data_IF_168520888301
#
_entry.id   IF_168520888301
#
_cell.length_a   1.000
_cell.length_b   1.000
_cell.length_c   1.000
_cell.angle_alpha   90.00
_cell.angle_beta   90.00
_cell.angle_gamma   90.00
#
_symmetry.space_group_name_H-M   'P 1'
#
loop_
_entity.id
_entity.type
_entity.pdbx_description
1 polymer ?
#
# COMPACT_ATOMS: atom_id res chain seq x y z
N UNK A 1 -58.10 6.20 7.52
CA UNK A 1 -57.93 5.31 8.15
C UNK A 1 -56.65 4.26 8.05
N UNK A 2 -55.72 4.10 8.43
CA UNK A 2 -54.67 4.75 8.84
C UNK A 2 -53.60 4.02 7.33
N UNK A 3 -52.45 4.20 6.75
CA UNK A 3 -51.18 3.49 6.75
C UNK A 3 -50.38 2.72 7.58
N UNK A 4 -50.30 1.43 7.96
CA UNK A 4 -49.76 0.83 8.87
C UNK A 4 -48.24 0.30 7.63
N UNK A 5 -47.09 0.74 7.62
CA UNK A 5 -45.74 0.30 7.23
C UNK A 5 -45.56 -0.21 8.48
N UNK A 6 -45.09 -1.25 8.39
CA UNK A 6 -44.74 -2.50 9.56
C UNK A 6 -43.11 -2.15 9.44
N UNK A 7 -42.42 -1.58 10.67
CA UNK A 7 -40.62 -0.99 10.46
C UNK A 7 -40.65 -2.66 10.65
N UNK A 8 -40.13 -3.24 10.05
CA UNK A 8 -39.17 -4.41 9.94
C UNK A 8 -37.93 -4.37 10.22
N UNK A 9 -37.56 -3.73 11.21
CA UNK A 9 -36.21 -3.44 12.19
C UNK A 9 -35.61 -5.31 12.38
N UNK A 10 -34.63 -5.53 10.87
CA UNK A 10 -34.14 -6.45 11.62
C UNK A 10 -33.23 -6.21 12.25
N UNK A 11 -33.52 -6.75 13.75
CA UNK A 11 -32.51 -6.63 15.08
C UNK A 11 -31.09 -7.82 14.03
N UNK A 12 -30.08 -6.87 13.77
CA UNK A 12 -28.58 -8.49 13.27
C UNK A 12 -28.12 -8.30 14.89
N UNK A 13 -28.87 -9.13 15.61
CA UNK A 13 -27.99 -9.66 16.91
C UNK A 13 -26.59 -9.76 16.21
N UNK A 14 -25.96 -8.72 16.50
CA UNK A 14 -24.55 -9.26 16.13
C UNK A 14 -23.63 -9.76 17.56
N UNK A 15 -23.13 -11.25 17.05
CA UNK A 15 -22.20 -11.93 17.89
C UNK A 15 -21.33 -10.98 18.57
N UNK A 16 -21.48 -10.44 19.41
CA UNK A 16 -20.07 -10.11 19.98
C UNK A 16 -19.02 -10.71 20.66
N UNK A 17 -18.12 -11.07 19.64
CA UNK A 17 -17.27 -11.86 19.52
C UNK A 17 -16.11 -11.13 18.32
N UNK A 18 -14.82 -11.53 18.61
CA UNK A 18 -13.77 -11.76 17.35
C UNK A 18 -13.95 -12.24 16.18
N UNK A 19 -14.93 -11.80 14.85
CA UNK A 19 -15.42 -12.26 14.13
C UNK A 19 -13.68 -13.01 13.36
N UNK A 20 -14.09 -14.44 12.98
CA UNK A 20 -12.78 -15.09 12.32
C UNK A 20 -12.61 -14.56 11.31
N UNK A 21 -13.04 -13.38 10.75
CA UNK A 21 -12.76 -12.83 9.31
C UNK A 21 -12.06 -11.18 9.70
N UNK A 22 -11.82 -10.81 11.28
CA UNK A 22 -11.34 -9.76 11.58
C UNK A 22 -10.00 -9.71 11.29
N UNK A 23 -9.40 -10.83 11.65
CA UNK A 23 -8.12 -11.09 11.83
C UNK A 23 -7.70 -12.46 10.95
N UNK A 24 -6.84 -12.94 10.04
CA UNK A 24 -5.89 -13.98 9.46
C UNK A 24 -4.13 -13.60 9.17
N UNK A 25 -3.68 -15.05 9.16
CA UNK A 25 -2.48 -15.01 8.38
C UNK A 25 -2.84 -15.60 7.36
N UNK A 26 -2.38 -15.29 6.23
CA UNK A 26 -2.70 -15.66 4.77
C UNK A 26 -1.31 -15.21 3.97
N UNK A 27 -1.21 -16.27 2.95
CA UNK A 27 -0.01 -15.98 2.16
C UNK A 27 -0.81 -15.11 0.56
N UNK A 28 -0.19 -14.71 0.32
CA UNK A 28 -0.30 -13.60 -0.82
C UNK A 28 0.23 -14.29 -2.58
N UNK A 29 -0.28 -14.30 -3.36
CA UNK A 29 0.23 -14.90 -4.49
C UNK A 29 0.74 -14.29 -5.49
N UNK A 30 2.14 -13.70 -5.32
CA UNK A 30 2.90 -13.34 -6.39
C UNK A 30 3.16 -13.24 -7.36
N UNK A 31 2.50 -13.60 -8.83
CA UNK A 31 2.83 -14.11 -9.62
C UNK A 31 4.15 -13.63 -10.62
N UNK A 32 4.78 -14.47 -10.65
CA UNK A 32 6.13 -14.07 -11.39
C UNK A 32 5.89 -13.41 -12.58
N UNK A 33 6.80 -12.80 -13.34
CA UNK A 33 6.27 -11.68 -14.42
C UNK A 33 7.08 -13.19 -15.49
N UNK A 34 6.19 -13.54 -16.90
CA UNK A 34 6.07 -14.84 -17.58
C UNK A 34 7.26 -14.24 -18.24
N UNK A 35 8.27 -13.08 -18.31
CA UNK A 35 9.30 -12.37 -19.03
C UNK A 35 10.89 -12.47 -18.76
N UNK A 36 10.68 -12.45 -17.39
CA UNK A 36 11.89 -12.40 -16.56
C UNK A 36 12.03 -13.53 -15.37
N UNK A 37 11.20 -14.33 -15.45
CA UNK A 37 10.75 -15.19 -14.14
C UNK A 37 10.81 -14.74 -12.75
N UNK A 38 10.55 -13.50 -12.46
CA UNK A 38 10.68 -12.18 -10.85
C UNK A 38 9.80 -12.01 -10.84
N UNK A 39 9.12 -11.98 -9.99
CA UNK A 39 8.24 -10.89 -9.33
C UNK A 39 8.31 -9.36 -9.75
N UNK A 40 7.09 -8.71 -10.40
CA UNK A 40 7.33 -7.42 -10.73
C UNK A 40 6.54 -6.97 -9.51
N UNK A 41 7.39 -6.36 -8.85
CA UNK A 41 6.26 -5.27 -7.94
C UNK A 41 6.75 -3.39 -7.79
N UNK A 42 6.17 -2.62 -8.08
CA UNK A 42 6.41 -1.35 -7.77
C UNK A 42 6.64 -0.52 -7.21
N UNK A 43 5.20 -0.82 -5.57
CA UNK A 43 5.39 -0.51 -4.79
C UNK A 43 5.55 -1.54 -3.49
N UNK A 44 6.80 -0.97 -2.56
CA UNK A 44 6.68 -1.64 -1.41
C UNK A 44 5.75 -1.42 -0.41
N UNK A 45 5.40 -2.57 0.61
CA UNK A 45 4.61 -2.36 1.65
C UNK A 45 5.29 -1.51 2.82
N UNK A 46 4.69 -0.51 3.20
CA UNK A 46 4.58 0.01 4.37
C UNK A 46 5.37 -0.33 5.48
N UNK A 47 6.41 0.32 6.42
CA UNK A 47 7.26 -0.71 7.21
C UNK A 47 6.11 -0.06 8.07
N UNK A 48 6.25 -0.53 9.95
CA UNK A 48 5.53 -0.31 10.55
C UNK A 48 6.13 0.70 11.81
N UNK A 49 6.95 1.53 11.61
CA UNK A 49 7.48 2.59 11.47
C UNK A 49 8.05 3.61 11.03
N UNK A 50 7.91 4.71 11.42
CA UNK A 50 8.54 6.36 10.27
C UNK A 50 10.15 5.80 10.08
N UNK A 51 11.00 5.87 9.02
CA UNK A 51 12.27 5.74 9.24
C UNK A 51 12.85 7.62 9.61
N UNK A 52 13.38 7.13 10.86
CA UNK A 52 13.80 8.69 11.43
C UNK A 52 15.29 8.35 10.84
N UNK A 53 15.66 9.56 10.04
CA UNK A 53 16.98 9.78 9.45
C UNK A 53 18.11 10.30 10.79
N UNK A 54 17.63 10.27 12.05
CA UNK A 54 18.57 11.19 12.83
C UNK A 54 18.51 10.02 14.07
N UNK A 55 17.69 8.86 13.55
CA UNK A 55 18.48 7.10 14.52
C UNK A 55 19.30 6.81 14.08
N UNK A 56 19.79 6.38 15.06
CA UNK A 56 21.09 5.46 14.48
C UNK A 56 20.63 3.89 14.73
N UNK A 57 20.21 3.55 15.33
CA UNK A 57 19.17 2.18 15.11
C UNK A 57 17.48 2.01 14.24
N UNK A 58 17.63 1.12 14.03
CA UNK A 58 15.87 0.31 13.66
C UNK A 58 15.20 -0.12 14.54
N UNK A 59 13.94 0.66 14.62
CA UNK A 59 12.97 -0.52 15.06
C UNK A 59 13.01 -1.78 15.02
N UNK A 60 12.86 -3.42 15.72
CA UNK A 60 12.32 -4.18 15.47
C UNK A 60 11.37 -4.22 14.36
N UNK A 61 11.83 -5.42 13.41
CA UNK A 61 10.61 -5.55 12.56
C UNK A 61 10.32 -6.69 12.71
N UNK A 62 8.76 -7.25 12.71
CA UNK A 62 8.37 -8.44 12.21
C UNK A 62 8.58 -8.75 10.43
N UNK A 63 8.45 -10.35 10.74
CA UNK A 63 9.41 -11.12 9.65
C UNK A 63 8.02 -10.84 8.38
N UNK A 64 6.58 -11.32 9.07
CA UNK A 64 5.04 -11.11 8.09
C UNK A 64 4.59 -9.53 8.74
N UNK A 65 4.46 -8.61 7.62
CA UNK A 65 3.88 -7.63 7.65
C UNK A 65 2.56 -7.80 8.61
N UNK A 66 2.08 -7.02 9.42
CA UNK A 66 0.64 -6.97 9.85
C UNK A 66 -0.02 -5.58 8.70
N UNK A 67 -0.67 -6.09 7.98
CA UNK A 67 -2.00 -4.84 7.20
C UNK A 67 -3.44 -5.21 7.78
N UNK A 68 -3.69 -4.17 7.89
CA UNK A 68 -5.17 -3.61 8.77
C UNK A 68 -5.62 -2.98 7.57
N UNK A 69 -7.33 -3.34 7.70
CA UNK A 69 -8.00 -2.81 6.48
C UNK A 69 -9.28 -1.84 7.05
N UNK A 70 -9.78 -1.19 6.57
CA UNK A 70 -11.21 -0.21 6.83
C UNK A 70 -12.35 -1.46 6.23
N UNK A 71 -13.55 -0.61 6.79
CA UNK A 71 -14.66 -1.61 6.92
C UNK A 71 -15.51 -0.77 5.90
N UNK A 72 -14.81 0.39 5.31
CA UNK A 72 -15.75 1.81 4.64
C UNK A 72 -16.20 1.45 3.62
N UNK A 73 -16.70 1.12 3.10
CA UNK A 73 -16.99 1.03 1.27
C UNK A 73 -16.25 2.23 0.81
N UNK A 74 -15.69 2.57 -0.27
CA UNK A 74 -14.87 3.35 -1.39
C UNK A 74 -15.17 2.86 -3.07
N UNK A 75 -14.75 3.42 -3.27
CA UNK A 75 -14.54 3.54 -5.14
C UNK A 75 -12.91 3.55 -5.25
N UNK A 76 -12.94 2.44 -5.80
CA UNK A 76 -11.44 2.25 -6.08
C UNK A 76 -10.89 2.91 -7.02
N UNK A 77 -9.99 3.65 -6.52
CA UNK A 77 -9.48 4.98 -7.20
C UNK A 77 -8.10 4.61 -8.51
N UNK A 78 -8.53 4.87 -9.57
CA UNK A 78 -7.30 4.60 -10.72
C UNK A 78 -6.78 5.85 -11.52
N UNK A 79 -5.71 5.70 -12.14
CA UNK A 79 -5.32 6.75 -13.16
C UNK A 79 -4.60 6.36 -13.80
N UNK A 80 -4.99 6.75 -15.10
CA UNK A 80 -3.76 5.84 -16.47
C UNK A 80 -2.24 6.84 -16.09
N UNK A 81 -1.93 5.15 -16.71
CA UNK A 81 -0.48 4.58 -17.06
C UNK A 81 0.41 5.14 -15.53
N UNK A 82 -0.28 5.05 -13.88
CA UNK A 82 0.42 4.40 -13.11
C UNK A 82 0.17 3.36 -12.71
N UNK A 83 1.57 2.73 -12.78
CA UNK A 83 2.06 1.22 -12.22
C UNK A 83 0.88 0.72 -10.84
N UNK A 84 0.65 -0.25 -10.55
CA UNK A 84 0.29 -0.84 -9.86
C UNK A 84 0.97 -2.37 -9.50
N UNK A 85 0.37 -2.69 -8.78
CA UNK A 85 0.41 -4.11 -7.86
C UNK A 85 -0.59 -4.82 -7.90
N UNK A 86 -1.05 -6.07 -8.19
CA UNK A 86 -1.67 -7.03 -8.21
C UNK A 86 -1.64 -8.27 -7.57
N UNK A 87 -2.16 -8.38 -6.35
CA UNK A 87 -1.56 -9.55 -5.48
C UNK A 87 -3.07 -10.51 -5.21
N UNK A 88 -3.19 -11.90 -5.42
CA UNK A 88 -4.36 -12.49 -5.08
C UNK A 88 -4.14 -13.04 -3.51
N UNK A 89 -5.42 -12.69 -2.98
CA UNK A 89 -5.34 -13.57 -1.66
C UNK A 89 -5.95 -15.14 -1.77
N UNK A 90 -4.84 -15.88 -0.83
CA UNK A 90 -5.26 -16.86 -0.38
C UNK A 90 -7.08 -17.20 -0.15
N UNK A 91 -7.65 -18.31 -0.23
CA UNK A 91 -9.31 -18.58 0.26
C UNK A 91 -9.03 -18.44 2.13
N UNK A 92 -9.66 -17.46 2.37
CA UNK A 92 -9.97 -17.37 3.79
C UNK A 92 -11.16 -16.56 4.52
N UNK A 93 -11.53 -16.78 5.89
CA UNK A 93 -12.61 -15.95 6.06
C UNK A 93 -13.04 -14.31 5.84
N UNK A 94 -11.88 -13.94 5.76
CA UNK A 94 -11.88 -12.83 5.22
C UNK A 94 -12.04 -12.34 3.63
N UNK A 95 -11.63 -13.36 3.06
CA UNK A 95 -12.37 -13.31 1.46
C UNK A 95 -13.53 -13.84 1.30
N UNK A 96 -13.88 -14.60 1.90
CA UNK A 96 -15.27 -15.41 1.79
C UNK A 96 -16.52 -14.34 1.93
N UNK A 97 -15.94 -13.52 3.26
CA UNK A 97 -16.59 -12.04 3.90
C UNK A 97 -16.97 -11.24 2.76
N UNK A 98 -15.81 -11.03 2.14
CA UNK A 98 -15.64 -9.73 0.90
C UNK A 98 -16.15 -10.24 -0.56
N UNK A 99 -16.15 -11.23 -0.99
CA UNK A 99 -17.45 -12.36 -1.92
C UNK A 99 -18.45 -12.58 -1.73
N UNK A 100 -18.87 -12.80 -0.29
CA UNK A 100 -20.55 -12.78 0.28
C UNK A 100 -20.96 -11.26 -0.43
N UNK A 101 -20.60 -10.38 0.42
CA UNK A 101 -21.53 -9.17 -0.51
C UNK A 101 -21.47 -8.59 -1.28
N UNK A 102 -21.28 -9.32 -2.62
CA UNK A 102 -21.21 -9.10 -4.22
C UNK A 102 -21.13 -7.68 -4.51
N UNK A 103 -20.06 -6.79 -3.85
CA UNK A 103 -20.11 -5.79 -4.27
C UNK A 103 -18.55 -5.44 -5.07
N UNK A 104 -18.65 -5.88 -6.12
CA UNK A 104 -17.33 -5.70 -6.94
C UNK A 104 -16.70 -4.35 -7.68
N UNK A 105 -17.89 -3.65 -7.07
CA UNK A 105 -17.58 -2.07 -7.55
C UNK A 105 -16.77 -1.58 -5.85
N UNK A 106 -17.07 -1.74 -5.09
CA UNK A 106 -16.54 -1.20 -3.98
C UNK A 106 -15.06 -1.82 -3.58
N UNK A 107 -14.05 -0.95 -2.72
CA UNK A 107 -12.92 -1.84 -2.02
C UNK A 107 -12.66 -1.01 -1.10
N UNK A 108 -12.06 -2.07 0.04
CA UNK A 108 -11.66 -1.93 1.29
C UNK A 108 -10.35 -1.43 1.53
N UNK A 109 -9.91 0.08 1.97
CA UNK A 109 -8.57 0.20 2.15
C UNK A 109 -7.76 -0.14 2.92
N UNK A 110 -6.04 -0.56 2.49
CA UNK A 110 -5.83 -0.81 3.64
C UNK A 110 -4.44 -0.85 4.07
N UNK A 111 -4.00 -0.51 5.19
CA UNK A 111 -2.98 0.46 5.82
C UNK A 111 -1.97 -0.34 7.27
N UNK A 112 -0.51 0.43 7.30
CA UNK A 112 -0.17 -0.61 8.54
C UNK A 112 -0.13 0.63 9.27
N UNK A 113 -0.33 0.03 10.52
CA UNK A 113 -0.14 1.48 12.21
C UNK A 113 1.20 1.59 11.95
N UNK A 114 1.58 2.76 12.54
CA UNK A 114 2.94 3.21 12.53
C UNK A 114 3.34 3.77 11.71
N UNK A 115 3.23 3.30 10.13
CA UNK A 115 3.97 4.10 9.20
C UNK A 115 3.78 5.44 8.93
N UNK A 116 3.12 6.43 8.98
CA UNK A 116 3.14 8.10 8.98
C UNK A 116 3.61 8.46 10.02
N UNK A 117 4.52 9.67 9.69
CA UNK A 117 4.78 10.19 10.65
C UNK A 117 4.34 10.78 11.65
N UNK A 118 3.08 11.44 11.45
CA UNK A 118 1.68 12.33 12.93
C UNK A 118 1.02 11.58 12.67
N UNK A 119 1.09 10.16 12.04
CA UNK A 119 -0.42 9.46 12.24
C UNK A 119 0.29 8.07 12.81
N UNK A 120 -0.67 7.19 14.08
CA UNK A 120 -0.60 6.05 14.43
C UNK A 120 -0.95 4.65 13.63
N UNK A 121 -2.34 5.47 12.85
CA UNK A 121 -2.80 4.28 12.35
C UNK A 121 -2.28 4.95 11.21
N UNK A 122 -1.47 5.58 10.50
CA UNK A 122 -1.10 5.52 8.94
C UNK A 122 -2.07 6.01 8.33
N UNK A 123 -1.70 5.40 6.53
CA UNK A 123 -2.28 5.98 5.53
C UNK A 123 -2.33 4.58 4.98
N UNK A 124 -3.33 5.31 3.87
CA UNK A 124 -4.23 3.80 2.82
C UNK A 124 -3.06 3.90 2.00
N UNK A 125 -1.91 2.50 1.62
CA UNK A 125 -1.48 2.18 0.26
C UNK A 125 -1.85 1.13 -0.32
N UNK A 126 -3.35 0.65 -0.45
CA UNK A 126 -3.81 0.24 -1.68
C UNK A 126 -4.89 -0.20 -0.74
N UNK A 127 -5.81 -1.62 -1.34
CA UNK A 127 -7.11 -1.64 -1.33
C UNK A 127 -7.64 -3.59 -1.47
N UNK A 128 -8.50 -3.91 -0.77
CA UNK A 128 -8.89 -5.21 -1.23
C UNK A 128 -10.27 -5.08 -2.00
N UNK A 129 -10.17 -5.59 -3.27
CA UNK A 129 -11.23 -5.63 -4.07
C UNK A 129 -11.84 -6.86 -4.43
N UNK A 130 -12.74 -7.39 -4.29
CA UNK A 130 -13.05 -8.89 -5.58
C UNK A 130 -13.20 -8.41 -6.95
N UNK A 131 -12.47 -9.75 -7.44
CA UNK A 131 -12.33 -10.01 -8.97
C UNK A 131 -14.09 -9.63 -9.57
N UNK A 132 -14.05 -9.10 -10.79
CA UNK A 132 -15.55 -9.02 -11.25
C UNK A 132 -16.20 -10.44 -11.28
N UNK A 133 -15.49 -11.62 -11.82
CA UNK A 133 -15.91 -12.58 -11.53
C UNK A 133 -16.33 -13.41 -10.26
N UNK A 134 -16.10 -12.52 -9.46
CA UNK A 134 -16.40 -13.03 -7.98
C UNK A 134 -15.61 -14.40 -7.66
N UNK A 135 -14.52 -14.74 -7.78
CA UNK A 135 -14.16 -15.93 -7.86
C UNK A 135 -12.35 -15.92 -6.25
N UNK A 136 -12.30 -14.54 -6.96
CA UNK A 136 -11.45 -13.86 -6.27
C UNK A 136 -11.08 -12.71 -5.05
N UNK A 137 -10.52 -12.65 -4.41
CA UNK A 137 -9.98 -10.70 -3.36
C UNK A 137 -8.61 -10.67 -4.02
N UNK A 138 -8.71 -9.87 -4.26
CA UNK A 138 -6.82 -9.10 -4.93
C UNK A 138 -6.66 -8.03 -3.68
N UNK A 139 -5.86 -7.83 -3.58
CA UNK A 139 -4.86 -7.01 -3.09
C UNK A 139 -4.39 -5.64 -3.82
N UNK A 140 -4.65 -4.86 -4.26
CA UNK A 140 -4.20 -3.98 -5.04
C UNK A 140 -3.07 -2.99 -4.23
N UNK A 141 -1.48 -2.85 -4.30
CA UNK A 141 -0.94 -1.89 -4.12
C UNK A 141 -0.83 -0.83 -4.65
N UNK A 142 -0.90 0.54 -4.17
CA UNK A 142 -0.68 1.34 -4.22
C UNK A 142 0.34 2.21 -3.73
N UNK A 143 0.76 3.76 -4.36
CA UNK A 143 1.60 4.59 -3.91
C UNK A 143 0.68 4.96 -2.34
N UNK A 144 1.58 4.97 -1.33
CA UNK A 144 1.79 5.18 0.27
C UNK A 144 0.58 7.09 -0.32
N UNK A 145 -0.37 7.08 0.62
CA UNK A 145 -1.41 7.59 0.79
C UNK A 145 -2.15 8.01 -0.43
N UNK A 146 -1.95 6.81 -1.27
CA UNK A 146 -2.52 6.99 -2.85
C UNK A 146 -3.92 8.36 -2.74
N UNK A 147 -5.24 8.36 -2.19
CA UNK A 147 -6.26 9.05 -1.89
C UNK A 147 -5.93 10.72 -1.96
N UNK A 148 -4.38 11.16 -1.29
CA UNK A 148 -4.19 12.80 -1.89
C UNK A 148 -3.56 12.37 -3.29
N UNK A 149 -2.56 11.60 -3.26
CA UNK A 149 -1.44 11.63 -4.49
C UNK A 149 -2.24 11.66 -5.74
N UNK A 150 -3.19 10.64 -5.90
CA UNK A 150 -4.02 10.67 -7.66
C UNK A 150 -4.31 11.64 -7.71
N UNK A 151 -5.20 12.18 -7.52
CA UNK A 151 -6.01 13.39 -7.35
C UNK A 151 -5.05 14.84 -7.63
N UNK A 152 -3.88 14.65 -7.41
CA UNK A 152 -2.64 15.41 -7.79
C UNK A 152 -2.06 15.23 -8.60
N UNK A 153 -1.69 14.13 -9.62
CA UNK A 153 -1.73 13.46 -10.73
C UNK A 153 -2.62 13.61 -11.49
N UNK A 154 -3.84 13.38 -11.08
CA UNK A 154 -4.53 13.72 -12.20
C UNK A 154 -4.88 14.83 -12.71
N UNK A 155 -4.81 15.85 -11.92
CA UNK A 155 -4.73 17.75 -11.82
C UNK A 155 -3.63 18.07 -12.72
N UNK A 156 -2.29 17.54 -12.30
CA UNK A 156 -1.36 17.66 -13.07
C UNK A 156 -1.33 17.02 -15.10
N UNK A 157 -1.79 16.24 -14.92
CA UNK A 157 -1.64 15.78 -16.34
C UNK A 157 -2.92 16.24 -17.16
N UNK A 158 -4.15 16.36 -16.32
CA UNK A 158 -5.45 17.12 -17.04
C UNK A 158 -5.67 18.23 -17.39
N UNK A 159 -5.34 19.07 -16.11
CA UNK A 159 -5.31 20.40 -16.57
C UNK A 159 -4.34 21.13 -16.74
N UNK A 160 -3.28 20.74 -16.16
CA UNK A 160 -1.30 21.52 -15.96
C UNK A 160 -1.06 20.64 -17.63
N UNK A 161 -1.23 19.73 -17.90
CA UNK A 161 -0.72 19.26 -19.13
C UNK A 161 1.04 19.03 -18.71
N UNK A 162 0.90 18.25 -17.80
CA UNK A 162 2.72 18.38 -16.95
C UNK A 162 3.47 19.03 -16.78
N UNK A 163 2.67 20.48 -16.77
CA UNK A 163 3.65 21.72 -16.27
C UNK A 163 2.66 22.14 -15.26
N UNK A 164 3.94 21.64 -13.77
CA UNK A 164 2.95 22.13 -12.41
C UNK A 164 3.13 23.75 -12.00
N UNK A 165 1.99 24.15 -11.52
CA UNK A 165 1.49 25.25 -11.16
C UNK A 165 2.28 25.86 -10.17
N UNK A 166 2.88 26.93 -9.23
CA UNK A 166 3.78 27.07 -7.95
C UNK A 166 3.02 26.17 -7.30
N UNK A 167 1.48 26.56 -6.93
CA UNK A 167 0.10 26.14 -5.96
C UNK A 167 0.49 24.52 -5.92
N UNK A 168 0.32 23.94 -6.95
CA UNK A 168 0.41 22.36 -7.31
C UNK A 168 1.95 21.62 -6.33
N UNK A 169 2.71 22.76 -6.43
CA UNK A 169 4.18 22.08 -6.16
C UNK A 169 3.99 22.24 -4.64
N UNK A 170 3.23 23.50 -4.17
CA UNK A 170 3.38 23.32 -3.06
C UNK A 170 3.13 22.16 -2.13
N UNK A 171 1.61 22.05 -2.63
CA UNK A 171 0.05 20.96 -2.43
C UNK A 171 1.31 19.21 -2.64
N UNK A 172 2.27 19.32 -3.87
CA UNK A 172 2.83 18.22 -4.05
C UNK A 172 3.78 17.83 -3.02
N UNK A 173 4.89 19.06 -2.88
CA UNK A 173 5.63 18.93 -2.13
C UNK A 173 5.41 18.80 -0.60
N UNK A 174 4.16 19.15 0.21
CA UNK A 174 3.41 18.78 1.18
C UNK A 174 3.13 17.30 1.62
N UNK A 175 2.46 16.83 -0.02
CA UNK A 175 2.49 15.28 0.49
C UNK A 175 3.70 14.66 0.53
N UNK A 176 5.10 14.89 -0.17
CA UNK A 176 6.27 14.03 -0.47
C UNK A 176 6.55 14.11 1.29
N UNK A 177 6.40 15.22 2.39
CA UNK A 177 6.88 15.39 3.28
C UNK A 177 6.09 14.53 4.64
N UNK A 178 4.87 13.86 4.30
CA UNK A 178 3.92 12.85 4.78
C UNK A 178 4.22 11.22 4.56
N UNK A 179 5.19 11.36 2.98
CA UNK A 179 5.06 10.11 2.90
C UNK A 179 6.70 9.35 3.32
N UNK A 180 6.45 8.04 3.27
CA UNK A 180 8.02 7.93 4.00
C UNK A 180 9.32 7.64 3.05
N UNK A 181 10.05 8.19 3.20
CA UNK A 181 11.62 8.46 2.33
C UNK A 181 11.43 7.55 1.08
N UNK A 182 11.72 5.71 1.84
CA UNK A 182 11.88 5.18 1.07
C UNK A 182 10.87 4.61 -0.19
N UNK A 183 9.83 5.66 -0.09
CA UNK A 183 8.48 5.68 -1.33
C UNK A 183 9.18 6.31 -2.65
N UNK A 184 10.02 7.23 -2.44
CA UNK A 184 10.20 8.66 -2.99
C UNK A 184 11.25 7.83 -4.48
N UNK A 185 12.07 6.58 -4.48
CA UNK A 185 12.29 6.21 -5.68
C UNK A 185 11.31 5.72 -6.87
N UNK A 186 10.54 4.81 -5.64
CA UNK A 186 9.67 4.09 -6.85
C UNK A 186 8.22 5.03 -7.30
N UNK A 187 8.04 5.84 -6.58
CA UNK A 187 7.15 7.51 -7.06
C UNK A 187 7.74 8.14 -8.49
N UNK A 188 9.09 8.21 -8.09
CA UNK A 188 10.38 8.75 -9.13
C UNK A 188 9.89 7.83 -10.48
N UNK A 189 10.07 6.54 -10.45
CA UNK A 189 9.97 6.04 -11.40
C UNK A 189 8.90 5.84 -12.27
N UNK A 190 7.24 5.82 -11.34
CA UNK A 190 6.00 5.80 -11.77
C UNK A 190 6.07 7.22 -12.33
N UNK A 191 6.16 8.20 -11.80
CA UNK A 191 5.51 9.37 -12.81
C UNK A 191 6.36 9.76 -13.93
N UNK A 192 7.88 9.26 -13.88
CA UNK A 192 8.33 9.29 -15.48
C UNK A 192 8.07 8.63 -16.25
N UNK A 193 7.39 7.22 -15.73
CA UNK A 193 6.25 6.54 -16.70
C UNK A 193 5.16 7.08 -17.40
N UNK A 194 4.93 8.20 -16.35
CA UNK A 194 3.44 8.75 -16.78
C UNK A 194 3.97 9.84 -17.79
N UNK A 195 5.25 10.30 -17.39
CA UNK A 195 5.41 11.51 -18.99
C UNK A 195 5.73 12.39 -18.14
N UNK A 196 5.71 12.41 -16.46
CA UNK A 196 6.49 13.60 -15.77
C UNK A 196 8.16 13.35 -15.49
N UNK A 197 9.60 13.56 -16.09
CA UNK A 197 10.91 12.68 -15.46
C UNK A 197 11.12 13.49 -15.03
N UNK A 198 10.54 15.18 -15.14
CA UNK A 198 11.59 16.22 -14.65
C UNK A 198 11.02 16.80 -12.97
N UNK A 199 9.95 15.95 -12.66
CA UNK A 199 9.18 16.25 -11.40
C UNK A 199 9.72 16.20 -10.32
N UNK A 200 10.67 15.32 -10.10
CA UNK A 200 11.36 15.30 -9.08
C UNK A 200 12.70 14.80 -9.42
N UNK A 201 13.62 16.13 -8.78
CA UNK A 201 15.29 15.96 -9.11
C UNK A 201 15.61 14.76 -8.50
N UNK A 202 17.00 14.67 -9.19
CA UNK A 202 18.07 13.69 -8.80
C UNK A 202 18.51 13.64 -7.36
N UNK A 203 18.54 14.93 -6.76
CA UNK A 203 19.66 14.52 -5.72
C UNK A 203 18.33 14.36 -4.58
N UNK A 204 17.60 14.28 -4.35
CA UNK A 204 16.81 14.16 -3.66
C UNK A 204 16.55 12.65 -2.66
N UNK A 205 17.74 12.33 -1.94
CA UNK A 205 17.47 11.15 -1.39
C UNK A 205 17.22 10.96 -0.13
N UNK A 206 16.05 10.93 0.47
CA UNK A 206 15.10 11.06 1.57
C UNK A 206 15.49 9.35 1.89
N UNK A 207 16.27 8.80 2.32
CA UNK A 207 16.84 7.59 3.16
C UNK A 207 17.06 7.52 4.15
N UNK A 208 17.53 6.37 4.42
CA UNK A 208 18.14 6.10 5.89
C UNK A 208 19.39 6.75 6.56
N UNK A 209 19.38 7.00 7.73
CA UNK A 209 21.36 6.91 8.09
C UNK A 209 22.32 6.42 8.00
N UNK A 210 23.24 7.37 7.46
CA UNK A 210 24.75 6.56 7.02
C UNK A 210 24.42 5.35 7.82
N UNK A 211 24.99 5.64 9.48
CA UNK A 211 25.02 4.46 10.47
C UNK A 211 24.12 3.50 9.89
N UNK A 212 22.90 3.30 9.87
CA UNK A 212 21.85 2.36 9.43
C UNK A 212 22.49 1.55 7.95
N UNK A 213 22.63 2.55 6.89
CA UNK A 213 23.13 2.32 5.91
C UNK A 213 23.86 1.06 5.94
N UNK A 214 25.18 1.05 6.68
CA UNK A 214 26.40 0.64 6.62
C UNK A 214 26.44 -0.81 7.23
N UNK A 215 25.17 -0.58 8.80
CA UNK A 215 25.20 -1.80 9.66
C UNK A 215 24.42 -3.16 8.79
N UNK A 216 23.37 -2.59 7.67
CA UNK A 216 22.48 -3.23 7.41
C UNK A 216 23.42 -3.83 6.08
N UNK A 217 24.16 -3.31 5.56
CA UNK A 217 25.32 -3.46 4.06
C UNK A 217 25.99 -5.20 5.09
N UNK A 218 26.74 -4.78 6.38
CA UNK A 218 27.46 -5.83 7.07
C UNK A 218 26.78 -6.99 7.41
N UNK A 219 25.61 -6.56 8.18
CA UNK A 219 24.17 -7.93 7.51
C UNK A 219 24.39 -8.66 6.66
N UNK A 220 23.71 -7.59 5.50
CA UNK A 220 23.79 -8.59 4.34
C UNK A 220 24.80 -9.24 3.93
N UNK A 221 26.17 -8.49 4.19
CA UNK A 221 27.30 -9.65 3.54
C UNK A 221 27.41 -10.69 5.11
N UNK A 222 27.46 -10.77 6.00
CA UNK A 222 27.11 -11.56 6.91
C UNK A 222 26.40 -13.16 6.56
N UNK A 223 25.22 -12.56 6.15
CA UNK A 223 24.42 -13.70 6.22
C UNK A 223 24.44 -14.50 4.28
N UNK A 224 24.85 -13.69 3.48
CA UNK A 224 26.05 -14.05 2.35
C UNK A 224 27.03 -14.89 2.55
N UNK A 225 27.50 -14.92 3.20
CA UNK A 225 28.83 -15.30 3.94
C UNK A 225 28.39 -16.84 4.78
N UNK A 226 27.41 -16.79 5.50
CA UNK A 226 27.05 -17.80 6.28
C UNK A 226 26.33 -18.69 5.07
N UNK A 227 25.74 -18.67 4.12
CA UNK A 227 24.69 -19.29 2.88
C UNK A 227 25.69 -19.82 2.40
N UNK A 228 27.09 -19.02 1.78
CA UNK A 228 27.95 -19.81 0.79
C UNK A 228 28.41 -21.13 1.55
N UNK A 229 28.96 -21.07 2.75
CA UNK A 229 29.50 -21.94 4.27
C UNK A 229 28.10 -22.82 4.45
N UNK A 230 27.34 -22.95 4.38
CA UNK A 230 26.18 -23.78 4.10
C UNK A 230 25.91 -24.77 3.26
N UNK A 231 26.50 -24.01 2.21
CA UNK A 231 26.61 -25.28 0.79
C UNK A 231 27.98 -25.45 0.38
N UNK A 232 28.33 -25.70 0.82
CA UNK A 232 29.96 -25.84 0.99
C UNK A 232 30.53 -27.54 1.79
N UNK A 233 28.91 -27.87 2.45
CA UNK A 233 29.36 -29.12 3.07
C UNK A 233 28.13 -30.05 2.57
#
# INVERSE_FOLDING_TARGET
MPFSFVDGQVDISRPFGPQPWHSCHKLIYVRPNPKTGVPIGHWPVPESFWPDQNSPTLPPRTSHPVVKFSCTDCEPMVIDKLPFDKYELEPSPLTQFILERKSPQTCWQVYVSNSAKYSELGHPFGYLKASTALNCVNLFVMPYNYPVLLPLLDDLFKVHKAKPTLKWLQSFESYLKTMPPYYLGPLKKAVRMMGAPNLIADNVEYGLSYSVISYLKKLSQQVMLKHKSSKSL
#
